data_IF_223930422052
#
_entry.id   IF_223930422052
#
_cell.length_a   1.000
_cell.length_b   1.000
_cell.length_c   1.000
_cell.angle_alpha   90.00
_cell.angle_beta   90.00
_cell.angle_gamma   90.00
#
_symmetry.space_group_name_H-M   'P 1'
#
loop_
_entity.id
_entity.type
_entity.pdbx_description
1 polymer ?
#
# COMPACT_ATOMS: atom_id res chain seq x y z
N UNK A 1 1.72 9.01 2.66
CA UNK A 1 -0.06 8.75 2.24
C UNK A 1 0.22 7.31 1.04
N UNK A 2 -0.34 6.56 0.86
CA UNK A 2 -0.75 6.00 -0.18
C UNK A 2 -1.72 5.97 -0.50
N UNK A 3 -1.95 6.05 -2.20
CA UNK A 3 -3.26 5.94 -2.73
C UNK A 3 -3.18 5.24 -3.76
N UNK A 4 -4.02 4.26 -4.14
CA UNK A 4 -4.41 3.59 -5.33
C UNK A 4 -4.69 4.39 -6.45
N UNK A 5 -3.79 3.85 -7.53
CA UNK A 5 -4.10 4.70 -8.53
C UNK A 5 -5.04 4.87 -10.03
N UNK A 6 -5.83 3.14 -9.78
CA UNK A 6 -7.19 2.99 -10.62
C UNK A 6 -8.26 3.28 -9.83
N UNK A 7 -8.29 2.90 -8.39
CA UNK A 7 -9.29 3.13 -7.96
C UNK A 7 -9.57 4.23 -6.81
N UNK A 8 -8.51 4.83 -6.72
CA UNK A 8 -8.20 6.09 -5.93
C UNK A 8 -8.85 6.14 -4.20
N UNK A 9 -8.32 4.92 -3.77
CA UNK A 9 -8.45 4.70 -2.28
C UNK A 9 -6.80 5.12 -1.65
N UNK A 10 -7.54 5.53 -0.44
CA UNK A 10 -6.36 6.77 0.00
C UNK A 10 -6.20 5.99 1.60
N UNK A 11 -5.01 5.80 2.05
CA UNK A 11 -4.25 5.11 3.49
C UNK A 11 -3.28 5.97 3.66
N UNK A 12 -4.06 6.54 4.89
CA UNK A 12 -2.82 7.44 5.49
C UNK A 12 -2.00 7.10 6.63
N UNK A 13 -0.73 6.71 6.96
CA UNK A 13 0.08 6.34 7.59
C UNK A 13 0.67 7.47 8.13
N UNK A 14 0.77 7.62 9.49
CA UNK A 14 1.26 8.68 10.70
C UNK A 14 2.60 7.77 11.24
N UNK A 15 3.85 8.30 10.87
CA UNK A 15 5.11 7.78 11.30
C UNK A 15 5.06 8.34 12.83
N UNK A 16 5.58 8.05 13.73
CA UNK A 16 5.41 8.73 15.37
C UNK A 16 6.42 7.82 16.30
N UNK A 17 7.25 8.38 17.13
CA UNK A 17 8.43 7.39 18.29
C UNK A 17 7.52 6.93 19.45
N UNK A 18 6.31 7.08 19.48
CA UNK A 18 5.43 6.21 20.51
C UNK A 18 4.08 6.59 19.92
N UNK A 19 2.99 5.69 20.48
CA UNK A 19 1.71 5.39 20.02
C UNK A 19 0.88 6.66 21.19
N UNK A 20 1.10 7.55 21.99
CA UNK A 20 0.48 8.19 22.79
C UNK A 20 0.21 9.67 21.61
N UNK A 21 -0.22 9.60 20.68
CA UNK A 21 -0.88 10.61 19.86
C UNK A 21 -2.52 11.46 20.54
N UNK A 22 -2.34 12.54 21.55
CA UNK A 22 -3.71 12.71 22.18
C UNK A 22 -4.55 13.30 21.07
N UNK A 23 -5.94 12.73 21.26
CA UNK A 23 -7.00 12.79 20.20
C UNK A 23 -6.80 12.90 18.62
N UNK A 24 -5.90 11.27 18.75
CA UNK A 24 -5.74 11.17 17.24
C UNK A 24 -7.03 10.43 16.90
N UNK A 25 -7.91 9.74 17.77
CA UNK A 25 -8.94 8.73 17.02
C UNK A 25 -9.71 10.04 16.72
N UNK A 26 -10.14 11.14 16.95
CA UNK A 26 -11.62 11.98 17.12
C UNK A 26 -10.91 12.66 16.01
N UNK A 27 -9.32 12.91 15.79
CA UNK A 27 -8.85 13.65 14.39
C UNK A 27 -8.96 12.46 13.28
N UNK A 28 -8.94 11.30 13.15
CA UNK A 28 -8.90 10.42 12.85
C UNK A 28 -10.56 10.65 12.11
N UNK A 29 -11.28 10.27 12.63
CA UNK A 29 -12.79 10.20 12.57
C UNK A 29 -12.65 11.55 11.79
N UNK A 30 -12.59 12.73 12.15
CA UNK A 30 -12.79 13.69 11.41
C UNK A 30 -11.96 14.11 9.36
N UNK A 31 -10.64 13.25 9.40
CA UNK A 31 -10.42 13.07 8.18
C UNK A 31 -11.01 12.17 7.57
N UNK A 32 -11.60 10.84 7.74
CA UNK A 32 -12.65 10.39 7.28
C UNK A 32 -13.50 10.90 6.54
N UNK A 33 -14.00 11.49 7.40
CA UNK A 33 -15.72 12.49 7.28
C UNK A 33 -15.07 13.54 6.10
N UNK A 34 -13.77 14.31 5.93
CA UNK A 34 -13.86 14.84 5.30
C UNK A 34 -13.40 14.89 3.88
N UNK A 35 -12.30 12.80 3.88
CA UNK A 35 -12.15 12.93 2.81
C UNK A 35 -12.74 11.35 2.20
N UNK A 36 -13.84 11.37 1.16
CA UNK A 36 -14.21 9.84 1.06
C UNK A 36 -13.88 8.93 0.50
N UNK A 37 -12.48 9.08 -0.10
CA UNK A 37 -11.82 7.97 -0.49
C UNK A 37 -10.75 7.76 0.36
N UNK A 38 -10.79 8.36 1.86
CA UNK A 38 -9.76 7.81 2.33
C UNK A 38 -10.43 6.77 3.84
N UNK A 39 -9.70 5.44 3.35
CA UNK A 39 -9.80 4.20 3.68
C UNK A 39 -9.91 3.96 5.03
N UNK A 40 -8.85 4.10 5.57
CA UNK A 40 -7.97 3.85 6.77
C UNK A 40 -7.04 4.89 7.08
N UNK A 41 -6.78 4.73 8.68
CA UNK A 41 -5.50 5.70 8.97
C UNK A 41 -4.85 5.10 9.91
N UNK A 42 -3.75 4.22 9.54
CA UNK A 42 -2.74 3.79 10.14
C UNK A 42 -1.49 4.68 11.35
N UNK A 43 -1.20 4.46 12.26
CA UNK A 43 0.33 4.66 12.58
C UNK A 43 1.21 3.30 12.83
N UNK A 44 2.59 3.70 12.29
CA UNK A 44 3.72 2.89 12.60
C UNK A 44 4.66 3.76 13.39
N UNK A 45 5.30 3.30 14.43
CA UNK A 45 5.69 3.16 15.80
C UNK A 45 7.39 2.86 14.92
N UNK A 46 8.17 4.24 14.50
CA UNK A 46 9.80 4.33 14.68
C UNK A 46 10.41 4.99 15.99
N UNK A 47 11.03 4.23 16.91
CA UNK A 47 12.24 4.50 17.87
C UNK A 47 13.37 5.09 17.16
N UNK A 48 13.71 3.84 16.14
CA UNK A 48 15.32 4.14 15.94
C UNK A 48 15.75 5.26 14.99
N UNK A 49 16.69 5.91 15.80
CA UNK A 49 17.65 6.61 14.99
C UNK A 49 18.45 6.21 13.09
N UNK A 50 17.25 5.83 12.45
CA UNK A 50 17.90 5.01 10.84
C UNK A 50 17.49 5.92 9.68
N UNK A 51 17.45 5.87 8.68
CA UNK A 51 17.46 5.91 7.65
C UNK A 51 15.70 5.78 6.88
N UNK A 52 15.83 4.16 7.79
CA UNK A 52 14.12 3.25 7.25
C UNK A 52 13.11 3.84 7.88
N UNK A 53 12.03 4.44 6.92
CA UNK A 53 11.07 5.48 7.23
C UNK A 53 10.22 4.50 8.42
N UNK A 54 9.85 2.86 8.30
CA UNK A 54 8.73 2.69 8.65
C UNK A 54 9.64 1.46 9.54
N UNK A 55 8.75 1.19 11.10
CA UNK A 55 9.29 0.82 12.51
C UNK A 55 8.69 -0.42 12.38
N UNK A 56 9.09 -1.28 13.28
CA UNK A 56 8.44 -2.20 13.28
C UNK A 56 7.01 -2.98 13.46
N UNK A 57 6.58 -2.17 13.81
CA UNK A 57 4.70 -2.06 13.98
C UNK A 57 4.00 -1.25 14.15
N UNK A 58 3.20 -1.61 12.98
CA UNK A 58 1.74 -0.54 12.69
C UNK A 58 0.29 -0.90 13.08
N UNK A 59 0.03 0.05 13.52
CA UNK A 59 -1.88 -0.38 14.03
C UNK A 59 -2.71 0.48 13.11
N UNK A 60 -3.64 -0.09 12.63
CA UNK A 60 -5.13 0.90 11.99
C UNK A 60 -6.15 0.84 13.49
N UNK A 61 -5.72 2.66 13.48
CA UNK A 61 -6.89 3.54 14.41
C UNK A 61 -7.82 3.16 13.84
N UNK A 62 -8.60 3.36 12.39
CA UNK A 62 -10.02 3.75 12.21
C UNK A 62 -9.61 3.07 10.45
N UNK A 63 -10.82 2.53 10.16
CA UNK A 63 -10.78 1.80 8.77
C UNK A 63 -10.37 0.56 8.66
N UNK A 64 -9.65 0.59 7.46
CA UNK A 64 -8.74 -0.76 6.94
C UNK A 64 -7.41 -0.72 6.72
N UNK A 65 -6.55 -1.19 7.29
CA UNK A 65 -4.94 -1.36 7.30
C UNK A 65 -4.99 -1.48 5.58
N UNK A 66 -5.35 -1.42 4.76
CA UNK A 66 -4.85 -1.32 3.20
C UNK A 66 -5.88 -0.68 2.60
N UNK A 67 -5.00 -0.29 0.61
CA UNK A 67 -5.65 0.13 0.11
C UNK A 67 -6.10 -1.04 -0.92
N UNK A 68 -7.03 -1.06 -2.06
CA UNK A 68 -7.29 -2.42 -2.80
C UNK A 68 -6.81 -1.17 -4.08
N UNK A 69 -6.07 -1.84 -5.01
CA UNK A 69 -5.26 -1.93 -6.34
C UNK A 69 -5.85 -3.07 -7.39
N UNK A 70 -6.13 -1.74 -8.79
CA UNK A 70 -5.78 -2.94 -9.64
C UNK A 70 -5.05 -2.74 -10.16
N UNK A 71 -4.00 -4.09 -11.16
CA UNK A 71 -3.21 -4.10 -11.54
C UNK A 71 -3.43 -5.51 -12.34
N UNK A 72 -3.17 -5.23 -14.21
CA UNK A 72 -2.88 -6.37 -14.60
C UNK A 72 -4.36 -7.03 -14.48
N UNK A 73 -5.48 -6.52 -14.80
CA UNK A 73 -6.73 -7.52 -14.65
C UNK A 73 -7.14 -7.92 -12.78
N UNK A 74 -5.98 -7.95 -12.26
CA UNK A 74 -5.78 -8.62 -10.73
C UNK A 74 -6.30 -7.59 -9.72
N UNK A 75 -6.89 -7.83 -8.77
CA UNK A 75 -7.26 -6.87 -7.29
C UNK A 75 -6.47 -7.47 -6.32
N UNK A 76 -5.35 -6.14 -5.84
CA UNK A 76 -4.99 -6.16 -4.59
C UNK A 76 -4.73 -5.52 -3.53
N UNK A 77 -4.54 -6.29 -2.10
CA UNK A 77 -4.79 -5.54 -1.20
C UNK A 77 -3.23 -5.24 -0.57
N UNK A 78 -2.65 -3.55 -0.49
CA UNK A 78 -1.49 -2.90 0.01
C UNK A 78 -1.66 -2.41 0.92
N UNK A 79 -0.85 -2.99 1.87
CA UNK A 79 -0.73 -2.60 3.28
C UNK A 79 0.28 -1.16 3.22
N UNK A 80 0.47 -0.17 4.78
CA UNK A 80 1.43 0.39 4.34
C UNK A 80 3.03 0.41 3.99
N UNK A 81 3.23 -0.70 3.82
CA UNK A 81 4.49 -1.55 4.33
C UNK A 81 5.10 -2.75 3.12
N UNK A 82 3.67 -2.53 2.46
CA UNK A 82 3.91 -3.41 1.63
C UNK A 82 4.26 -2.75 0.27
N UNK A 83 5.77 -3.38 -0.44
CA UNK A 83 6.13 -2.46 -1.92
C UNK A 83 5.17 -2.93 -2.81
N UNK A 84 5.21 -1.81 -3.89
CA UNK A 84 4.38 -1.73 -4.96
C UNK A 84 4.91 -0.96 -5.75
N UNK A 85 4.96 -1.05 -7.24
CA UNK A 85 5.12 -0.56 -8.10
C UNK A 85 4.10 1.12 -7.87
N UNK A 86 4.66 2.41 -7.92
CA UNK A 86 5.07 3.71 -7.75
C UNK A 86 3.42 3.81 -9.10
N UNK A 87 4.12 3.98 -10.28
CA UNK A 87 3.92 4.05 -11.43
C UNK A 87 3.29 2.63 -12.35
N UNK A 88 1.80 2.60 -11.54
CA UNK A 88 1.03 1.60 -12.06
C UNK A 88 1.36 1.02 -13.74
N UNK A 89 1.15 2.26 -14.46
CA UNK A 89 0.77 2.20 -16.25
C UNK A 89 1.86 1.40 -16.92
N UNK A 90 3.52 1.89 -16.11
CA UNK A 90 4.59 1.64 -16.86
C UNK A 90 5.10 0.34 -16.24
N UNK A 91 4.34 -0.31 -15.07
CA UNK A 91 4.64 -2.13 -14.21
C UNK A 91 3.73 -2.90 -15.31
N UNK A 92 2.48 -1.84 -15.88
CA UNK A 92 1.33 -2.85 -16.96
C UNK A 92 2.09 -2.69 -18.08
N UNK A 93 2.73 -2.09 -18.81
CA UNK A 93 4.00 -1.79 -19.51
C UNK A 93 4.71 -2.96 -20.14
N UNK A 94 5.00 -2.77 -19.14
CA UNK A 94 6.28 -4.10 -18.96
C UNK A 94 6.03 -5.41 -18.38
N UNK A 95 5.35 -5.45 -17.63
CA UNK A 95 4.58 -6.78 -17.44
C UNK A 95 4.24 -7.65 -18.97
N UNK A 96 3.75 -6.73 -19.56
CA UNK A 96 3.01 -7.22 -21.25
C UNK A 96 4.36 -7.50 -21.95
N UNK A 97 5.73 -7.01 -21.97
CA UNK A 97 6.77 -7.05 -22.38
C UNK A 97 6.80 -8.62 -22.32
N UNK A 98 7.29 -8.40 -20.29
CA UNK A 98 7.78 -10.15 -19.97
C UNK A 98 7.05 -11.03 -20.64
N UNK A 99 5.84 -11.47 -20.84
CA UNK A 99 4.53 -12.35 -21.25
C UNK A 99 4.67 -11.75 -22.68
N UNK A 100 4.67 -11.59 -23.34
CA UNK A 100 5.25 -11.34 -24.97
C UNK A 100 6.84 -12.24 -25.06
N UNK A 101 7.42 -11.81 -23.88
CA UNK A 101 9.33 -12.26 -24.42
C UNK A 101 8.82 -13.80 -24.18
N UNK A 102 8.15 -13.86 -22.76
CA UNK A 102 8.33 -15.35 -22.69
C UNK A 102 8.04 -16.71 -23.32
N UNK A 103 6.61 -16.15 -24.21
CA UNK A 103 6.20 -16.74 -25.09
C UNK A 103 5.73 -17.73 -25.15
N UNK A 104 5.14 -17.80 -23.63
CA UNK A 104 4.16 -18.87 -22.74
C UNK A 104 3.08 -19.41 -23.26
N UNK A 105 3.28 -20.99 -23.58
CA UNK A 105 2.42 -21.67 -24.49
C UNK A 105 1.24 -22.71 -23.02
N UNK A 106 1.38 -21.89 -21.74
CA UNK A 106 0.70 -22.97 -20.55
C UNK A 106 0.99 -24.01 -20.19
N UNK A 107 1.50 -24.66 -20.82
CA UNK A 107 2.64 -25.73 -19.82
C UNK A 107 4.00 -25.66 -19.43
N UNK A 108 4.67 -24.36 -19.86
CA UNK A 108 5.63 -24.20 -18.95
C UNK A 108 5.31 -23.81 -16.94
N UNK A 109 6.67 -24.19 -16.32
CA UNK A 109 6.14 -23.68 -15.06
C UNK A 109 7.22 -22.52 -14.37
N UNK A 110 6.58 -21.42 -14.35
CA UNK A 110 7.00 -20.55 -14.00
C UNK A 110 7.42 -20.06 -12.33
N UNK A 111 8.76 -19.30 -12.41
CA UNK A 111 9.04 -19.12 -10.88
C UNK A 111 9.20 -17.91 -10.75
N UNK A 112 8.33 -17.17 -9.75
CA UNK A 112 8.62 -15.43 -9.95
C UNK A 112 9.30 -15.43 -8.74
N UNK A 113 10.78 -15.30 -8.51
CA UNK A 113 11.66 -14.89 -7.70
C UNK A 113 11.57 -13.20 -7.49
N UNK A 114 11.88 -13.23 -6.20
CA UNK A 114 11.13 -11.75 -5.54
C UNK A 114 9.52 -10.82 -6.10
N UNK A 115 8.56 -11.71 -6.29
CA UNK A 115 7.41 -11.75 -6.70
C UNK A 115 6.97 -10.35 -6.12
N UNK A 116 7.12 -9.92 -4.63
CA UNK A 116 6.48 -9.12 -3.45
C UNK A 116 6.67 -9.67 -2.29
#
# INVERSE_FOLDING_TARGET
LRIGRRTGEMLLTLIATDWTLTDLETQAQNWMKRYPNLVGICINRNRDRTNVIFGSETRCIIGRPYVREEFAGLEFQLRPDTFFQVNTEVAEKLLTVILQTLDLQGDEILVDAYCG
#
